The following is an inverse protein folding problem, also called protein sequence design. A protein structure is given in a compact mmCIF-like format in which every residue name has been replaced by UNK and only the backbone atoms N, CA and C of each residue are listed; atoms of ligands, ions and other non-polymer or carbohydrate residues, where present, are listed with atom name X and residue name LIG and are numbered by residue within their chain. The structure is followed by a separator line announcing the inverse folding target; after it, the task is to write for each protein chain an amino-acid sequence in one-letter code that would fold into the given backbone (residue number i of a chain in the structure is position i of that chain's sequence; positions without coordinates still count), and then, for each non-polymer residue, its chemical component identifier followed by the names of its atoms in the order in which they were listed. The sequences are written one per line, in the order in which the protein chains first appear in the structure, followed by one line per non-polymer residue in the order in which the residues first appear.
data_IF_868523036648
#
_entry.id   IF_868523036648
#
_cell.length_a   1.000
_cell.length_b   1.000
_cell.length_c   1.000
_cell.angle_alpha   90.00
_cell.angle_beta   90.00
_cell.angle_gamma   90.00
#
_symmetry.space_group_name_H-M   'P 1'
#
loop_
_entity.id
_entity.type
_entity.pdbx_description
1 polymer ?
#
# COMPACT_ATOMS: atom_id res chain seq x y z
N UNK A 1 51.83 39.89 41.02
CA UNK A 1 51.20 40.59 39.84
C UNK A 1 50.74 39.01 39.12
N UNK A 2 49.11 38.99 38.92
CA UNK A 2 48.85 37.72 38.39
C UNK A 2 48.56 37.72 36.99
N UNK A 3 49.24 36.43 36.53
CA UNK A 3 48.81 36.19 35.03
C UNK A 3 48.37 34.22 35.02
N UNK A 4 46.82 34.06 34.96
CA UNK A 4 45.94 32.84 34.82
C UNK A 4 46.86 33.01 33.36
N UNK A 5 47.03 31.36 32.74
CA UNK A 5 46.12 30.41 31.89
C UNK A 5 45.90 29.55 32.37
N UNK A 6 44.49 29.22 32.35
CA UNK A 6 44.15 27.66 32.64
C UNK A 6 44.36 26.77 31.36
N UNK A 7 44.95 25.00 31.85
CA UNK A 7 45.10 23.90 31.15
C UNK A 7 44.05 23.58 30.75
N UNK A 8 43.98 23.48 29.29
CA UNK A 8 42.88 23.10 28.62
C UNK A 8 42.05 21.62 28.78
N UNK A 9 41.23 21.13 29.07
CA UNK A 9 39.82 20.00 28.31
C UNK A 9 40.60 18.39 28.71
N UNK A 10 40.10 17.83 29.47
CA UNK A 10 39.97 16.50 29.62
C UNK A 10 39.22 15.62 28.74
N UNK A 11 38.66 14.79 28.15
CA UNK A 11 38.14 14.19 27.25
C UNK A 11 36.57 13.98 27.64
N UNK A 12 35.68 14.26 27.31
CA UNK A 12 34.46 14.22 27.85
C UNK A 12 33.28 13.30 26.81
N UNK A 13 33.60 11.77 27.95
CA UNK A 13 32.74 10.89 26.83
C UNK A 13 31.47 11.14 27.39
N UNK A 14 31.04 11.21 25.98
CA UNK A 14 29.89 11.37 25.45
C UNK A 14 29.00 10.17 25.90
N UNK A 15 28.40 9.72 27.26
CA UNK A 15 27.26 9.16 27.26
C UNK A 15 26.60 9.71 26.59
N UNK A 16 26.24 8.17 25.61
CA UNK A 16 24.71 8.33 24.94
C UNK A 16 23.35 7.57 25.65
N UNK A 17 23.10 9.26 26.08
CA UNK A 17 22.08 8.55 27.52
C UNK A 17 20.84 8.13 25.79
N UNK A 18 20.46 6.62 26.02
CA UNK A 18 19.81 5.69 24.88
C UNK A 18 18.35 6.53 25.56
N UNK A 19 17.83 7.38 24.79
CA UNK A 19 16.35 8.11 25.22
C UNK A 19 15.22 6.47 24.98
N UNK A 20 14.85 6.05 25.44
CA UNK A 20 13.58 5.03 25.40
C UNK A 20 13.37 5.46 24.24
N UNK A 21 13.54 5.09 22.94
CA UNK A 21 12.39 4.87 21.95
C UNK A 21 10.85 4.30 22.65
N UNK A 22 10.34 5.24 23.04
CA UNK A 22 8.54 5.22 23.12
C UNK A 22 7.80 4.12 22.20
N UNK A 23 7.87 2.95 22.07
CA UNK A 23 6.82 2.21 21.69
C UNK A 23 6.34 2.41 21.92
N UNK A 24 4.93 2.96 21.64
CA UNK A 24 3.75 3.28 21.56
C UNK A 24 3.61 2.38 20.75
N UNK A 25 3.02 1.02 21.44
CA UNK A 25 2.01 0.32 21.02
C UNK A 25 0.71 1.04 20.47
N UNK A 26 0.23 1.53 19.31
CA UNK A 26 -0.78 2.12 18.71
C UNK A 26 -1.58 1.21 18.36
N UNK A 27 -2.24 1.25 19.08
CA UNK A 27 -3.38 0.31 18.80
C UNK A 27 -4.11 0.74 17.19
N UNK A 28 -3.45 -0.29 15.68
CA UNK A 28 -3.27 -0.59 14.75
C UNK A 28 -4.77 -1.06 14.78
N UNK A 29 -5.67 -0.14 14.52
CA UNK A 29 -7.08 -0.24 13.95
C UNK A 29 -7.02 -1.18 12.68
N UNK A 30 -7.51 -2.65 12.85
CA UNK A 30 -7.52 -3.58 11.50
C UNK A 30 -7.69 -2.59 10.08
N UNK A 31 -6.94 -3.02 9.28
CA UNK A 31 -7.10 -2.23 7.61
C UNK A 31 -8.42 -2.58 6.91
N UNK A 32 -8.81 -3.74 7.42
CA UNK A 32 -9.96 -4.13 7.21
C UNK A 32 -11.29 -4.18 8.06
N UNK A 33 -12.21 -2.87 8.09
CA UNK A 33 -13.50 -3.03 8.85
C UNK A 33 -14.68 -4.38 8.74
N UNK A 34 -14.83 -4.29 10.23
CA UNK A 34 -15.46 -6.24 10.34
C UNK A 34 -16.57 -5.94 10.03
N UNK A 35 -17.58 -4.60 10.12
CA UNK A 35 -19.00 -4.37 9.22
C UNK A 35 -18.95 -4.13 8.38
N UNK A 36 -17.95 -3.91 7.66
CA UNK A 36 -18.32 -4.22 5.98
C UNK A 36 -17.86 -5.23 5.86
N UNK A 37 -17.01 -5.92 5.93
CA UNK A 37 -16.71 -7.27 5.92
C UNK A 37 -18.74 -8.02 6.28
N UNK A 38 -19.02 -8.12 6.99
CA UNK A 38 -20.49 -8.33 7.77
C UNK A 38 -21.61 -7.84 6.55
N UNK A 39 -21.16 -6.81 6.28
CA UNK A 39 -22.42 -5.83 5.10
C UNK A 39 -21.84 -7.32 3.29
N UNK A 40 -20.25 -7.10 3.11
CA UNK A 40 -20.35 -7.60 1.95
C UNK A 40 -20.62 -9.13 2.26
N UNK A 41 -20.81 -9.94 2.92
CA UNK A 41 -20.97 -11.34 3.15
C UNK A 41 -22.53 -11.57 3.00
N UNK A 42 -23.43 -11.05 3.56
CA UNK A 42 -24.47 -10.61 3.43
C UNK A 42 -25.29 -10.15 2.04
N UNK A 43 -24.38 -9.22 1.83
CA UNK A 43 -24.94 -9.32 0.18
C UNK A 43 -24.85 -10.19 -0.64
N UNK A 44 -23.66 -10.97 -0.77
CA UNK A 44 -23.24 -11.90 -1.43
C UNK A 44 -24.45 -13.20 -1.38
N UNK A 45 -24.56 -13.36 0.02
CA UNK A 45 -25.37 -14.46 0.27
C UNK A 45 -26.96 -14.40 0.08
N UNK A 46 -27.07 -12.92 -0.01
CA UNK A 46 -28.84 -12.51 -0.65
C UNK A 46 -28.50 -12.26 -2.16
N UNK A 47 -27.47 -12.39 -3.14
CA UNK A 47 -27.45 -12.86 -4.15
C UNK A 47 -27.27 -14.26 -4.73
N UNK A 48 -27.24 -15.14 -3.61
CA UNK A 48 -26.54 -16.65 -3.82
C UNK A 48 -25.06 -16.82 -4.17
N UNK A 49 -24.38 -15.93 -4.10
CA UNK A 49 -22.94 -15.44 -4.87
C UNK A 49 -22.37 -16.45 -3.43
N UNK A 50 -21.49 -17.80 -4.20
CA UNK A 50 -20.76 -18.24 -2.68
C UNK A 50 -19.89 -17.21 -2.21
N UNK A 51 -19.46 -17.40 -0.88
CA UNK A 51 -18.10 -16.72 -0.20
C UNK A 51 -16.65 -17.11 -0.65
N UNK A 52 -16.36 -18.40 -1.46
CA UNK A 52 -15.27 -18.64 -1.81
C UNK A 52 -15.48 -19.24 -3.07
N UNK A 53 -14.66 -19.50 -3.81
CA UNK A 53 -14.17 -19.92 -5.37
C UNK A 53 -13.69 -18.59 -6.48
N UNK A 54 -13.48 -19.00 -7.71
CA UNK A 54 -13.39 -18.20 -8.39
C UNK A 54 -14.38 -16.90 -8.82
N UNK A 55 -15.85 -17.36 -8.95
CA UNK A 55 -16.53 -16.35 -8.77
C UNK A 55 -17.11 -15.80 -7.66
N UNK A 56 -16.82 -16.62 -6.60
CA UNK A 56 -16.94 -16.02 -4.98
C UNK A 56 -16.64 -14.80 -4.53
N UNK A 57 -16.98 -14.15 -3.71
CA UNK A 57 -16.71 -13.06 -2.61
C UNK A 57 -15.55 -12.78 -3.22
N UNK A 58 -14.46 -14.00 -2.19
CA UNK A 58 -13.21 -13.88 -2.43
C UNK A 58 -12.39 -13.89 -3.42
N UNK A 59 -13.10 -14.28 -4.22
CA UNK A 59 -11.86 -14.11 -5.54
C UNK A 59 -12.00 -12.83 -6.32
N UNK A 60 -13.57 -12.21 -6.12
CA UNK A 60 -14.00 -10.79 -6.99
C UNK A 60 -13.22 -9.94 -5.97
N UNK A 61 -12.95 -9.96 -4.65
CA UNK A 61 -12.26 -9.13 -4.00
C UNK A 61 -10.67 -8.74 -4.30
N UNK A 62 -9.80 -10.59 -4.62
CA UNK A 62 -8.75 -10.63 -4.98
C UNK A 62 -8.48 -10.54 -6.30
N UNK A 63 -9.33 -10.24 -7.59
CA UNK A 63 -9.42 -9.35 -8.32
C UNK A 63 -9.25 -7.63 -8.24
N UNK A 64 -9.80 -7.09 -7.61
CA UNK A 64 -10.00 -5.53 -6.97
C UNK A 64 -8.91 -5.30 -6.36
N UNK A 65 -8.57 -5.82 -5.62
CA UNK A 65 -6.67 -5.74 -5.39
C UNK A 65 -5.51 -5.88 -5.79
N UNK A 66 -5.27 -7.30 -6.56
CA UNK A 66 -4.74 -7.08 -7.92
C UNK A 66 -4.70 -5.88 -8.96
N UNK A 67 -5.66 -5.53 -9.22
CA UNK A 67 -5.96 -4.86 -10.38
C UNK A 67 -5.52 -3.16 -9.65
N UNK A 68 -5.85 -2.77 -8.30
CA UNK A 68 -5.54 -1.65 -7.92
C UNK A 68 -4.08 -1.56 -7.51
N UNK A 69 -3.02 -2.58 -7.88
CA UNK A 69 -1.70 -2.34 -7.54
C UNK A 69 -1.66 -2.58 -8.58
N UNK A 70 -1.78 -2.88 -9.01
CA UNK A 70 -1.51 -2.97 -10.95
C UNK A 70 -1.61 -1.21 -11.47
N UNK A 71 -3.00 -0.77 -11.58
CA UNK A 71 -3.29 1.01 -11.51
C UNK A 71 -2.32 1.84 -11.09
N UNK A 72 -2.38 1.31 -9.57
CA UNK A 72 -1.37 2.02 -8.70
C UNK A 72 0.04 2.23 -9.54
N UNK A 73 1.01 0.93 -10.35
CA UNK A 73 2.12 0.67 -10.10
C UNK A 73 2.23 1.64 -11.63
N UNK A 74 1.08 1.50 -11.99
CA UNK A 74 1.38 2.77 -13.61
C UNK A 74 1.19 3.96 -13.36
N UNK A 75 0.22 4.39 -12.31
CA UNK A 75 0.30 5.86 -12.16
C UNK A 75 1.90 6.05 -11.50
N UNK A 76 2.19 5.25 -10.65
CA UNK A 76 3.97 5.65 -10.29
C UNK A 76 4.77 5.36 -11.51
N UNK A 77 4.54 5.01 -12.23
CA UNK A 77 5.27 4.52 -13.35
C UNK A 77 5.78 5.73 -14.35
N UNK A 78 4.39 6.30 -14.93
CA UNK A 78 3.73 7.16 -15.56
C UNK A 78 4.02 8.35 -14.97
N UNK A 79 3.88 8.85 -13.55
CA UNK A 79 3.47 10.12 -13.24
C UNK A 79 2.62 10.94 -13.24
N UNK A 80 1.25 10.33 -13.54
CA UNK A 80 0.16 11.17 -13.92
C UNK A 80 -0.99 9.74 -13.90
N UNK A 81 -1.93 10.03 -13.47
CA UNK A 81 -3.29 8.80 -13.51
C UNK A 81 -3.70 9.19 -14.60
N UNK A 82 -4.85 7.95 -14.89
CA UNK A 82 -5.85 7.52 -15.65
C UNK A 82 -6.57 8.89 -16.20
N UNK A 83 -6.23 9.23 -17.53
CA UNK A 83 -7.18 10.25 -17.88
C UNK A 83 -6.94 12.09 -17.24
N UNK A 84 -5.55 12.02 -16.66
CA UNK A 84 -5.09 13.26 -16.24
C UNK A 84 -4.50 14.37 -17.39
N UNK A 85 -4.67 15.65 -18.02
CA UNK A 85 -4.22 16.13 -18.76
C UNK A 85 -2.67 16.81 -18.08
N UNK A 86 -1.84 16.24 -18.67
CA UNK A 86 -1.07 16.13 -18.39
C UNK A 86 0.08 17.13 -19.35
N UNK A 87 1.03 18.01 -19.07
CA UNK A 87 1.28 18.70 -19.74
C UNK A 87 2.44 18.77 -20.71
N UNK A 88 3.04 17.10 -20.67
CA UNK A 88 3.79 16.99 -21.18
C UNK A 88 3.68 15.10 -22.46
N UNK A 89 2.34 14.92 -22.16
CA UNK A 89 2.28 13.30 -23.41
C UNK A 89 2.61 13.93 -24.84
N UNK A 90 2.89 15.07 -25.48
CA UNK A 90 3.51 15.51 -26.53
C UNK A 90 4.56 14.45 -27.28
N UNK A 91 5.85 13.82 -26.54
CA UNK A 91 6.77 13.34 -26.46
C UNK A 91 7.06 11.92 -25.62
N UNK A 92 6.00 11.53 -24.84
CA UNK A 92 6.59 10.62 -23.72
C UNK A 92 5.43 8.98 -23.90
N UNK A 93 5.55 8.36 -23.08
CA UNK A 93 4.91 6.80 -22.84
C UNK A 93 3.58 7.24 -22.56
N UNK A 94 2.94 6.99 -22.81
CA UNK A 94 1.52 6.58 -22.91
C UNK A 94 0.62 5.88 -22.45
N UNK A 95 0.07 5.39 -21.92
CA UNK A 95 -1.18 4.32 -21.55
C UNK A 95 -1.96 3.78 -22.52
N UNK A 96 -1.85 2.65 -23.00
CA UNK A 96 -2.41 2.08 -24.24
C UNK A 96 -3.41 0.84 -24.23
N UNK A 97 -4.40 1.50 -22.30
CA UNK A 97 -5.17 -0.11 -22.86
C UNK A 97 -4.98 -0.79 -21.40
N UNK A 98 -6.07 -2.05 -21.40
CA UNK A 98 -5.51 -2.91 -20.57
C UNK A 98 -5.59 -4.11 -21.23
N UNK A 99 -5.22 -5.33 -20.78
CA UNK A 99 -5.17 -6.61 -20.74
C UNK A 99 -5.29 -7.70 -20.08
N UNK A 100 -5.76 -8.90 -19.92
CA UNK A 100 -6.41 -9.53 -19.32
C UNK A 100 -5.44 -10.94 -19.08
N UNK A 101 -5.57 -11.42 -17.85
CA UNK A 101 -4.59 -12.66 -17.40
C UNK A 101 -5.20 -13.05 -16.24
N UNK A 102 -5.24 -14.51 -16.57
CA UNK A 102 -5.98 -15.52 -15.15
C UNK A 102 -4.60 -15.71 -14.48
N UNK A 103 -4.78 -15.15 -13.34
CA UNK A 103 -3.58 -15.23 -12.07
C UNK A 103 -4.43 -16.63 -11.27
N UNK A 104 -3.21 -17.67 -10.42
CA UNK A 104 -3.62 -18.35 -10.00
C UNK A 104 -3.48 -18.28 -8.36
N UNK A 105 -4.50 -17.99 -7.58
CA UNK A 105 -4.67 -17.60 -6.49
C UNK A 105 -4.91 -18.55 -4.79
N UNK A 106 -4.84 -18.59 -4.08
CA UNK A 106 -5.78 -19.43 -3.10
C UNK A 106 -7.28 -19.71 -3.19
N UNK A 107 -7.70 -18.73 -3.57
CA UNK A 107 -9.39 -18.69 -4.20
C UNK A 107 -9.89 -19.25 -5.11
N UNK A 108 -8.82 -19.56 -6.28
CA UNK A 108 -9.29 -20.04 -7.44
C UNK A 108 -8.70 -19.36 -8.45
N UNK A 109 -8.30 -19.57 -9.33
CA UNK A 109 -7.75 -18.68 -10.92
C UNK A 109 -8.65 -17.53 -10.66
N UNK A 110 -8.08 -16.68 -11.10
CA UNK A 110 -9.03 -14.88 -11.16
C UNK A 110 -8.27 -15.12 -12.24
N UNK A 111 -9.29 -13.97 -13.39
CA UNK A 111 -8.87 -13.28 -14.92
C UNK A 111 -8.99 -11.54 -13.90
N UNK A 112 -7.86 -10.73 -14.38
CA UNK A 112 -7.36 -9.47 -13.94
C UNK A 112 -7.27 -8.58 -15.37
N UNK A 113 -7.58 -7.57 -15.39
CA UNK A 113 -7.08 -6.83 -16.32
C UNK A 113 -6.38 -5.65 -15.92
N UNK A 114 -5.05 -5.59 -16.53
CA UNK A 114 -3.97 -4.51 -16.19
C UNK A 114 -3.55 -3.89 -17.41
N UNK A 115 -2.90 -2.73 -17.46
CA UNK A 115 -2.59 -1.80 -18.20
C UNK A 115 -2.83 -0.45 -18.15
#
# INVERSE_FOLDING_TARGET
MSKQVEPALAPVATEVKEQPVSTTAGEQSPVVDKELVAQLVGQAQRQGLSVEGEDGLLGQLTKLVLESALEGEITAHLGYDKHERSKGVDEGNARNGTRSKTVLTKAGPVEVDGG
#
